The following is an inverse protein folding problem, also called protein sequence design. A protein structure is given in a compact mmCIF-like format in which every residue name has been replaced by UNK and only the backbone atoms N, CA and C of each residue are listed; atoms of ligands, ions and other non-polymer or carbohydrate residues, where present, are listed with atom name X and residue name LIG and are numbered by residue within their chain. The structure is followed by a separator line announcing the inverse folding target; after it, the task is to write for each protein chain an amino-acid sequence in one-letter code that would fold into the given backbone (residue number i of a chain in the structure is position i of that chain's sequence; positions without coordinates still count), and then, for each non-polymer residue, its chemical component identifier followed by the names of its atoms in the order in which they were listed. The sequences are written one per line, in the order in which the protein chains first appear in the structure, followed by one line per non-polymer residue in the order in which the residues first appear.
data_IF_268319053324
#
_entry.id   IF_268319053324
#
_cell.length_a   1.000
_cell.length_b   1.000
_cell.length_c   1.000
_cell.angle_alpha   90.00
_cell.angle_beta   90.00
_cell.angle_gamma   90.00
#
_symmetry.space_group_name_H-M   'P 1'
#
loop_
_entity.id
_entity.type
_entity.pdbx_description
1 polymer ?
#
# COMPACT_ATOMS: atom_id res chain seq x y z
N UNK A 1 14.99 -32.20 20.84
CA UNK A 1 14.92 -31.26 20.59
C UNK A 1 14.56 -30.88 19.82
N UNK A 2 14.68 -30.03 19.41
CA UNK A 2 13.97 -29.99 18.61
C UNK A 2 14.80 -29.38 18.03
N UNK A 3 15.30 -29.09 17.48
CA UNK A 3 16.17 -28.34 16.48
C UNK A 3 15.81 -27.63 16.34
N UNK A 4 16.63 -26.77 16.38
CA UNK A 4 16.22 -25.36 16.48
C UNK A 4 16.74 -25.29 15.42
N UNK A 5 16.00 -25.26 14.85
CA UNK A 5 16.44 -24.38 13.41
C UNK A 5 15.90 -22.90 13.65
N UNK A 6 16.20 -22.03 12.71
CA UNK A 6 15.63 -20.84 13.68
C UNK A 6 14.12 -20.56 13.15
N UNK A 7 13.34 -20.40 13.83
CA UNK A 7 11.94 -20.12 13.38
C UNK A 7 11.94 -18.54 12.92
N UNK A 8 11.12 -18.48 12.03
CA UNK A 8 10.28 -17.08 12.11
C UNK A 8 8.93 -16.93 12.45
N UNK A 9 9.09 -16.21 13.40
CA UNK A 9 7.66 -16.01 13.79
C UNK A 9 6.28 -15.27 12.89
N UNK A 10 5.33 -15.06 12.17
CA UNK A 10 4.30 -13.87 12.04
C UNK A 10 3.18 -13.37 13.09
N UNK A 11 3.19 -12.00 13.41
CA UNK A 11 2.62 -11.27 14.23
C UNK A 11 2.22 -9.97 13.86
N UNK A 12 0.53 -10.16 13.91
CA UNK A 12 -0.43 -9.26 13.23
C UNK A 12 0.10 -7.92 14.78
N UNK A 13 0.38 -6.96 13.75
CA UNK A 13 0.54 -5.78 14.51
C UNK A 13 -0.77 -4.96 15.59
N UNK A 14 -0.82 -4.12 16.33
CA UNK A 14 -1.69 -4.01 17.19
C UNK A 14 -2.22 -2.57 16.36
N UNK A 15 -3.23 -2.28 16.67
CA UNK A 15 -3.53 -0.89 16.15
C UNK A 15 -2.79 0.26 16.44
N UNK A 16 -1.83 0.48 17.39
CA UNK A 16 -1.12 1.55 18.00
C UNK A 16 0.15 1.73 17.21
N UNK A 17 0.89 -0.24 16.81
CA UNK A 17 1.76 0.23 16.03
C UNK A 17 1.10 0.18 14.68
N UNK A 18 0.29 -0.37 14.07
CA UNK A 18 -0.32 0.09 13.14
C UNK A 18 -0.34 1.77 12.24
N UNK A 19 -0.55 2.46 13.59
CA UNK A 19 -0.74 3.93 13.14
C UNK A 19 0.79 4.04 13.34
N UNK A 20 1.72 3.58 13.57
CA UNK A 20 3.22 4.06 12.84
C UNK A 20 3.68 3.59 11.71
N UNK A 21 2.56 3.18 10.63
CA UNK A 21 2.45 2.98 9.35
C UNK A 21 2.08 4.04 8.21
N UNK A 22 3.38 4.46 7.67
CA UNK A 22 2.77 5.95 6.67
C UNK A 22 2.74 5.40 5.64
N UNK A 23 1.71 5.85 4.80
CA UNK A 23 1.45 5.22 3.49
C UNK A 23 1.65 6.94 2.36
N UNK A 24 2.23 7.14 1.84
CA UNK A 24 2.43 8.73 0.88
C UNK A 24 3.04 8.38 -0.55
N UNK A 25 2.94 9.16 -1.01
CA UNK A 25 3.36 9.36 -2.16
C UNK A 25 2.65 8.24 -3.24
N UNK A 26 1.19 8.09 -3.17
CA UNK A 26 0.36 7.64 -4.15
C UNK A 26 0.50 8.17 -5.38
N UNK A 27 0.74 7.09 -6.69
CA UNK A 27 0.41 7.66 -7.74
C UNK A 27 -0.12 6.80 -9.04
N UNK A 28 -0.27 7.30 -10.20
CA UNK A 28 -1.65 6.26 -11.12
C UNK A 28 -1.11 7.16 -12.22
N UNK A 29 -0.22 7.36 -13.17
CA UNK A 29 -0.57 7.88 -14.01
C UNK A 29 -1.34 7.07 -15.37
N UNK A 30 -2.11 8.16 -15.86
CA UNK A 30 -3.27 7.60 -16.89
C UNK A 30 -2.92 5.97 -17.45
N UNK A 31 -1.56 6.09 -18.33
CA UNK A 31 -1.29 5.13 -18.79
C UNK A 31 -0.46 3.34 -17.75
N UNK A 32 -0.46 3.93 -16.67
CA UNK A 32 0.29 3.26 -16.00
C UNK A 32 -0.48 1.99 -15.51
N UNK A 33 -0.31 0.47 -15.47
CA UNK A 33 -1.48 -0.24 -15.41
C UNK A 33 -1.37 -0.40 -13.52
N UNK A 34 0.11 0.27 -13.65
CA UNK A 34 -0.16 0.17 -11.50
C UNK A 34 -0.18 0.93 -11.20
N UNK A 35 -0.33 0.90 -9.34
CA UNK A 35 -0.52 2.04 -8.82
C UNK A 35 0.63 1.71 -7.71
N UNK A 36 1.07 2.54 -7.35
CA UNK A 36 2.09 2.40 -7.01
C UNK A 36 2.17 3.77 -5.07
N UNK A 37 3.00 3.39 -4.57
CA UNK A 37 3.10 4.01 -2.88
C UNK A 37 4.74 4.13 -2.18
N UNK A 38 4.51 5.04 -0.92
CA UNK A 38 5.52 4.23 -0.36
C UNK A 38 5.03 3.92 1.09
N UNK A 39 5.10 2.85 1.92
CA UNK A 39 5.19 2.41 3.06
C UNK A 39 6.58 3.08 3.63
N UNK A 40 6.03 3.71 4.70
CA UNK A 40 7.51 4.69 6.14
C UNK A 40 7.04 3.05 6.97
N UNK A 41 8.25 2.37 7.56
CA UNK A 41 7.64 1.65 8.58
C UNK A 41 8.49 2.24 10.07
N UNK A 42 7.49 2.86 10.59
CA UNK A 42 8.15 3.30 11.77
C UNK A 42 8.06 2.56 12.83
N UNK A 43 7.70 1.29 13.11
CA UNK A 43 7.57 0.25 13.79
C UNK A 43 8.93 -0.30 14.72
N UNK A 44 9.26 -1.05 15.35
CA UNK A 44 10.41 -1.19 15.66
C UNK A 44 10.47 -2.84 14.92
N UNK A 45 9.39 -3.09 14.37
CA UNK A 45 9.58 -4.59 13.94
C UNK A 45 9.70 -4.36 12.45
N UNK A 46 10.45 -5.57 11.66
CA UNK A 46 10.38 -5.93 10.77
C UNK A 46 8.68 -6.37 10.06
N UNK A 47 8.47 -5.57 9.04
CA UNK A 47 7.44 -6.33 8.71
C UNK A 47 7.41 -7.23 7.03
N UNK A 48 6.77 -8.10 7.21
CA UNK A 48 6.62 -9.16 5.96
C UNK A 48 5.39 -8.85 5.02
N UNK A 49 4.06 -8.42 5.48
CA UNK A 49 3.21 -8.25 4.52
C UNK A 49 2.40 -6.23 5.58
N UNK A 50 1.76 -5.52 4.84
CA UNK A 50 0.56 -4.75 4.80
C UNK A 50 -0.20 -4.91 4.44
N UNK A 51 -1.44 -4.79 5.01
CA UNK A 51 -2.69 -5.13 3.67
C UNK A 51 -3.27 -3.58 4.03
N UNK A 52 -3.84 -2.97 3.10
CA UNK A 52 -4.26 -1.66 2.96
C UNK A 52 -5.26 -1.60 2.24
N UNK A 53 -6.36 -0.61 2.98
CA UNK A 53 -8.17 -0.18 2.01
C UNK A 53 -7.47 0.87 1.20
N UNK A 54 -8.06 0.91 0.13
CA UNK A 54 -8.07 2.45 -0.98
C UNK A 54 -8.77 2.48 -0.90
N UNK A 55 -9.99 3.51 -0.54
CA UNK A 55 -10.91 3.69 -1.48
C UNK A 55 -10.82 5.09 -2.57
N UNK A 56 -11.77 4.76 -3.65
CA UNK A 56 -11.09 5.52 -4.43
C UNK A 56 -12.56 6.11 -4.97
N UNK A 57 -12.65 7.69 -5.28
CA UNK A 57 -13.45 8.67 -5.42
C UNK A 57 -13.33 9.56 -6.78
N UNK A 58 -14.46 10.32 -7.12
CA UNK A 58 -14.02 11.08 -7.87
C UNK A 58 -14.27 12.71 -7.65
N UNK A 59 -14.28 13.63 -8.46
CA UNK A 59 -13.89 15.05 -8.26
C UNK A 59 -15.26 15.74 -7.61
N UNK A 60 -16.32 14.90 -7.04
CA UNK A 60 -17.35 15.52 -6.14
C UNK A 60 -18.00 14.05 -5.18
N UNK A 61 -16.21 13.56 -4.84
CA UNK A 61 -16.09 12.55 -3.57
C UNK A 61 -17.54 11.30 -3.44
N UNK A 62 -17.77 11.19 -4.57
CA UNK A 62 -17.94 9.55 -4.92
C UNK A 62 -17.63 8.78 -5.04
N UNK A 63 -18.06 7.77 -4.30
CA UNK A 63 -17.26 6.37 -4.21
C UNK A 63 -17.28 5.82 -5.75
N UNK A 64 -16.16 5.50 -6.46
CA UNK A 64 -15.89 4.92 -7.56
C UNK A 64 -15.76 3.42 -7.25
N UNK A 65 -15.00 3.11 -6.27
CA UNK A 65 -13.84 1.45 -6.03
C UNK A 65 -13.49 1.45 -4.94
N UNK A 66 -13.35 0.07 -4.15
CA UNK A 66 -13.20 0.32 -3.11
C UNK A 66 -12.00 -0.96 -2.63
N UNK A 67 -10.81 -1.31 -2.59
CA UNK A 67 -10.43 -2.69 -2.79
C UNK A 67 -9.47 -2.68 -1.28
N UNK A 68 -9.24 -3.93 -1.10
CA UNK A 68 -8.59 -4.49 -0.31
C UNK A 68 -6.88 -4.97 -0.72
N UNK A 69 -5.94 -4.68 -0.86
CA UNK A 69 -4.52 -5.15 -1.16
C UNK A 69 -3.52 -5.47 -0.09
N UNK A 70 -3.06 -6.88 -0.62
CA UNK A 70 -2.44 -7.32 0.65
C UNK A 70 -0.62 -7.26 -0.04
N UNK A 71 0.24 -6.49 0.59
CA UNK A 71 1.62 -5.90 -0.21
C UNK A 71 2.29 -6.56 0.63
N UNK A 72 3.06 -7.89 0.07
CA UNK A 72 3.46 -8.92 0.47
C UNK A 72 4.72 -8.48 0.82
N UNK A 73 5.41 -7.82 0.87
CA UNK A 73 6.85 -7.05 0.92
C UNK A 73 7.49 -6.95 2.23
N UNK A 74 9.11 -6.65 1.79
CA UNK A 74 10.07 -6.71 3.28
C UNK A 74 9.99 -5.82 3.54
N UNK A 75 9.76 -5.26 4.57
CA UNK A 75 9.77 -3.12 5.19
C UNK A 75 10.52 -3.45 6.53
N UNK A 76 11.82 -3.38 6.36
CA UNK A 76 12.39 -3.58 7.65
C UNK A 76 12.14 -2.63 8.51
N UNK A 77 12.39 -2.48 9.94
CA UNK A 77 11.96 -1.00 10.91
C UNK A 77 12.84 -0.13 10.32
N UNK A 78 12.45 0.81 10.40
CA UNK A 78 12.98 2.09 10.25
C UNK A 78 13.16 2.66 8.83
N UNK A 79 12.66 1.53 7.70
CA UNK A 79 12.69 1.77 6.24
C UNK A 79 11.79 2.03 5.48
N UNK A 80 11.68 2.82 4.57
CA UNK A 80 10.40 2.93 3.24
C UNK A 80 10.61 2.07 2.19
N UNK A 81 9.78 1.35 1.71
CA UNK A 81 9.60 0.89 0.79
C UNK A 81 8.59 1.73 -0.45
N UNK A 82 9.31 1.35 -1.77
CA UNK A 82 8.13 1.62 -2.55
C UNK A 82 7.42 0.46 -3.27
N UNK A 83 5.93 0.21 -2.96
CA UNK A 83 5.52 -1.06 -3.70
C UNK A 83 4.52 -0.65 -5.00
N UNK A 84 4.55 -1.69 -5.84
CA UNK A 84 3.51 -1.31 -7.25
C UNK A 84 2.32 -2.59 -6.95
N UNK A 85 1.33 -2.11 -7.36
CA UNK A 85 0.09 -2.65 -7.30
C UNK A 85 -0.52 -2.71 -8.75
N UNK A 86 -1.20 -4.06 -9.21
CA UNK A 86 -2.09 -3.98 -10.12
C UNK A 86 -3.38 -2.70 -10.12
N UNK A 87 -3.45 -1.72 -10.88
CA UNK A 87 -4.56 -0.74 -10.86
C UNK A 87 -6.12 -1.52 -10.94
N UNK A 88 -6.41 -0.87 -10.23
CA UNK A 88 -8.35 -1.25 -10.50
C UNK A 88 -8.84 -0.89 -11.46
N UNK A 89 -7.73 0.67 -12.49
CA UNK A 89 -8.62 0.97 -13.73
C UNK A 89 -7.97 0.10 -14.67
N UNK A 90 -8.56 -1.08 -15.13
CA UNK A 90 -7.68 -1.93 -16.28
C UNK A 90 -8.03 -1.14 -17.46
N UNK A 91 -8.69 -0.09 -17.71
CA UNK A 91 -9.23 0.23 -18.89
C UNK A 91 -8.62 1.62 -19.32
N UNK A 92 -8.10 2.27 -18.16
CA UNK A 92 -6.49 3.30 -18.11
C UNK A 92 -7.46 4.26 -18.45
N UNK A 93 -9.01 4.64 -18.03
CA UNK A 93 -9.76 5.43 -18.02
C UNK A 93 -9.69 6.63 -17.30
N UNK A 94 -8.66 6.80 -16.21
CA UNK A 94 -8.18 7.16 -15.02
C UNK A 94 -7.13 7.52 -14.35
N UNK A 95 -6.83 9.05 -13.92
CA UNK A 95 -5.24 9.10 -13.06
C UNK A 95 -5.62 9.95 -11.84
N UNK A 96 -4.44 9.49 -11.19
CA UNK A 96 -4.58 10.24 -9.73
C UNK A 96 -4.32 11.77 -9.80
N UNK A 97 -5.34 12.35 -9.42
CA UNK A 97 -5.76 13.83 -9.78
C UNK A 97 -4.34 14.85 -9.15
N UNK A 98 -3.27 14.00 -8.62
CA UNK A 98 -1.93 14.92 -8.45
C UNK A 98 -1.19 14.11 -9.68
N UNK A 99 -0.99 13.24 -10.69
CA UNK A 99 0.04 12.94 -11.26
C UNK A 99 -0.47 14.02 -12.79
N UNK A 100 0.58 13.99 -13.46
CA UNK A 100 0.79 14.57 -14.75
C UNK A 100 -0.43 14.84 -15.14
N UNK A 101 -1.16 15.89 -15.50
CA UNK A 101 -2.43 16.08 -16.34
C UNK A 101 -2.26 15.29 -17.73
N UNK A 102 -3.16 14.56 -18.47
CA UNK A 102 -3.29 13.94 -19.87
C UNK A 102 -3.58 15.03 -20.85
N UNK A 103 -3.19 14.60 -22.08
CA UNK A 103 -3.07 15.50 -22.94
C UNK A 103 -4.99 15.94 -23.25
N UNK A 104 -5.12 16.89 -23.82
CA UNK A 104 -6.68 17.45 -23.67
C UNK A 104 -7.14 16.70 -25.04
N UNK A 105 -6.59 15.97 -25.52
CA UNK A 105 -6.37 14.82 -26.69
C UNK A 105 -7.44 13.42 -25.97
N UNK A 106 -7.10 13.46 -24.78
CA UNK A 106 -7.42 11.98 -24.37
C UNK A 106 -8.39 12.00 -23.12
N UNK A 107 -9.48 11.55 -23.10
CA UNK A 107 -10.65 11.68 -22.18
C UNK A 107 -9.87 10.91 -21.03
N UNK A 108 -10.01 11.11 -20.21
CA UNK A 108 -9.55 10.38 -19.21
C UNK A 108 -9.94 11.62 -17.46
N UNK A 109 -10.44 10.72 -16.75
CA UNK A 109 -11.52 10.95 -15.43
C UNK A 109 -10.24 11.40 -14.26
N UNK A 110 -10.14 12.35 -13.50
CA UNK A 110 -9.04 12.56 -12.33
C UNK A 110 -9.81 11.84 -11.39
N UNK A 111 -9.39 11.22 -10.15
CA UNK A 111 -9.64 10.26 -9.34
C UNK A 111 -8.51 10.86 -7.76
N UNK A 112 -9.32 10.45 -6.80
CA UNK A 112 -8.44 10.87 -5.37
C UNK A 112 -8.72 9.09 -4.73
N UNK A 113 -7.82 9.09 -3.22
CA UNK A 113 -7.84 7.80 -3.01
C UNK A 113 -8.17 8.46 -1.17
N UNK A 114 -8.22 7.39 -0.77
CA UNK A 114 -8.07 7.43 0.97
C UNK A 114 -7.67 6.09 0.99
N UNK A 115 -6.29 6.17 1.89
CA UNK A 115 -5.65 4.73 2.23
C UNK A 115 -5.69 5.01 3.82
N UNK A 116 -6.12 3.24 4.35
CA UNK A 116 -5.81 3.23 5.74
C UNK A 116 -5.19 1.69 5.24
N UNK A 117 -3.92 1.55 6.36
CA UNK A 117 -3.86 0.49 6.33
C UNK A 117 -4.90 -0.44 7.37
N UNK A 118 -4.98 -1.15 7.42
CA UNK A 118 -5.70 -2.19 8.23
C UNK A 118 -5.32 -3.23 8.94
N UNK A 119 -4.26 -4.03 8.37
CA UNK A 119 -3.08 -4.95 9.04
C UNK A 119 -1.91 -5.10 8.62
N UNK A 120 -1.21 -5.37 9.69
CA UNK A 120 0.23 -5.17 9.77
C UNK A 120 1.08 -6.85 10.11
N UNK A 121 1.72 -7.50 9.56
CA UNK A 121 2.35 -8.89 9.95
C UNK A 121 3.95 -8.51 9.86
N UNK A 122 4.07 -8.50 11.51
CA UNK A 122 5.49 -8.41 11.27
C UNK A 122 6.63 -9.39 11.40
N UNK A 123 7.47 -9.60 11.04
CA UNK A 123 8.33 -10.94 11.23
C UNK A 123 9.45 -11.01 12.96
N UNK A 124 8.93 -11.75 12.97
CA UNK A 124 9.34 -12.13 13.88
C UNK A 124 11.06 -13.01 14.06
N UNK A 125 11.80 -13.45 15.01
CA UNK A 125 13.33 -14.17 14.71
C UNK A 125 13.08 -14.55 15.98
N UNK A 126 13.20 -15.74 16.35
CA UNK A 126 13.03 -16.22 17.42
C UNK A 126 14.61 -17.17 17.92
N UNK A 127 15.18 -16.91 16.86
CA UNK A 127 16.63 -17.69 16.55
C UNK A 127 17.17 -16.68 17.49
N UNK A 128 17.73 -17.47 18.64
CA UNK A 128 18.69 -16.98 19.88
C UNK A 128 19.87 -17.77 20.00
#
# INVERSE_FOLDING_TARGET
MRRFQKEVTLDTLCGAMIDSLTVAGYDKPLRSRNESLFIVNHTPADLQMVVIQITYTDSKGRQLHKAVNRISENIPAGETRLVKFPSWDVQQAFYYRRSPRPSRAVQATPYDVEIKVIEAIARTDNDK
#
